data_IF_791699728964
#
_entry.id   IF_791699728964
#
_cell.length_a   1.000
_cell.length_b   1.000
_cell.length_c   1.000
_cell.angle_alpha   90.00
_cell.angle_beta   90.00
_cell.angle_gamma   90.00
#
_symmetry.space_group_name_H-M   'P 1'
#
loop_
_entity.id
_entity.type
_entity.pdbx_description
1 polymer ?
#
# COMPACT_ATOMS: atom_id res chain seq x y z
N UNK A 1 31.05 -29.07 -56.39
CA UNK A 1 32.39 -29.66 -55.49
C UNK A 1 31.11 -30.12 -54.02
N UNK A 2 30.71 -30.95 -53.93
CA UNK A 2 30.22 -31.84 -52.74
C UNK A 2 31.16 -31.94 -51.68
N UNK A 3 30.81 -31.39 -50.65
CA UNK A 3 31.38 -31.69 -49.26
C UNK A 3 30.47 -32.08 -47.88
N UNK A 4 30.84 -33.50 -48.10
CA UNK A 4 29.86 -34.57 -47.60
C UNK A 4 30.98 -34.16 -45.69
N UNK A 5 30.58 -33.60 -44.95
CA UNK A 5 30.71 -33.38 -43.33
C UNK A 5 30.32 -34.96 -43.07
N UNK A 6 31.11 -35.92 -43.04
CA UNK A 6 31.13 -37.22 -41.87
C UNK A 6 31.10 -37.14 -40.74
N UNK A 7 30.39 -37.02 -40.14
CA UNK A 7 30.12 -37.14 -38.02
C UNK A 7 30.90 -38.31 -37.97
N UNK A 8 31.88 -38.29 -37.38
CA UNK A 8 32.52 -39.24 -36.59
C UNK A 8 31.68 -39.43 -35.11
N UNK A 9 30.84 -40.13 -34.90
CA UNK A 9 29.96 -41.18 -34.23
C UNK A 9 31.10 -41.82 -33.43
N UNK A 10 31.59 -41.24 -32.39
CA UNK A 10 32.87 -42.11 -31.24
C UNK A 10 31.59 -42.83 -30.38
N UNK A 11 31.27 -43.96 -30.97
CA UNK A 11 30.82 -44.80 -29.64
C UNK A 11 31.89 -45.53 -28.72
N UNK A 12 31.31 -44.82 -27.45
CA UNK A 12 32.74 -45.55 -26.63
C UNK A 12 31.75 -46.63 -25.63
N UNK A 13 31.85 -47.96 -26.73
CA UNK A 13 31.63 -49.08 -25.98
C UNK A 13 32.58 -49.13 -24.25
N UNK A 14 31.60 -48.48 -23.58
CA UNK A 14 32.54 -49.53 -22.19
C UNK A 14 32.06 -51.00 -22.02
N UNK A 15 32.66 -51.56 -22.69
CA UNK A 15 32.92 -53.13 -22.57
C UNK A 15 32.94 -53.13 -20.72
N UNK A 16 32.22 -53.02 -19.90
CA UNK A 16 32.31 -53.62 -18.95
C UNK A 16 32.53 -55.23 -18.89
N UNK A 17 33.95 -55.48 -18.62
CA UNK A 17 34.57 -56.82 -18.31
C UNK A 17 34.20 -56.71 -17.17
N UNK A 18 33.06 -57.26 -16.74
CA UNK A 18 32.77 -57.88 -14.94
C UNK A 18 33.47 -59.53 -15.41
N UNK A 19 34.59 -59.45 -14.94
CA UNK A 19 34.89 -60.83 -14.65
C UNK A 19 34.42 -61.58 -13.76
N UNK A 20 32.96 -62.30 -14.47
CA UNK A 20 32.29 -62.86 -13.86
C UNK A 20 32.88 -64.79 -13.21
N UNK A 21 33.48 -64.03 -12.12
CA UNK A 21 33.81 -64.95 -11.51
C UNK A 21 33.00 -66.52 -11.03
N UNK A 22 32.60 -67.26 -11.49
CA UNK A 22 31.51 -68.57 -11.18
C UNK A 22 32.94 -69.47 -11.21
N UNK A 23 32.07 -69.76 -9.77
CA UNK A 23 33.29 -70.97 -9.23
C UNK A 23 32.76 -72.23 -9.34
N UNK A 24 33.13 -73.28 -9.70
CA UNK A 24 32.76 -74.72 -9.68
C UNK A 24 33.30 -75.42 -8.51
N UNK A 25 31.67 -75.65 -7.95
CA UNK A 25 32.36 -76.03 -6.39
C UNK A 25 30.91 -77.68 -6.61
N UNK A 26 32.20 -78.47 -6.47
CA UNK A 26 31.87 -79.66 -7.24
C UNK A 26 31.09 -80.26 -8.34
N UNK A 27 29.99 -80.51 -8.67
CA UNK A 27 29.32 -80.57 -9.47
C UNK A 27 28.14 -79.39 -10.08
N UNK A 28 28.66 -78.25 -8.92
CA UNK A 28 27.73 -76.98 -9.36
C UNK A 28 28.46 -75.79 -9.61
N UNK A 29 27.99 -75.00 -9.99
CA UNK A 29 28.32 -73.75 -10.47
C UNK A 29 27.66 -72.41 -9.44
N UNK A 30 28.62 -71.79 -8.90
CA UNK A 30 28.16 -70.63 -8.03
C UNK A 30 28.04 -69.61 -8.72
N UNK A 31 26.68 -68.87 -8.56
CA UNK A 31 26.39 -67.49 -8.58
C UNK A 31 27.52 -66.39 -8.59
N UNK A 32 27.87 -65.42 -8.59
CA UNK A 32 28.01 -63.96 -8.72
C UNK A 32 28.37 -63.83 -7.33
N UNK A 33 27.29 -63.63 -6.48
CA UNK A 33 27.17 -63.97 -5.49
C UNK A 33 27.44 -65.07 -4.46
N UNK A 34 28.09 -66.19 -4.89
CA UNK A 34 28.00 -66.88 -4.16
C UNK A 34 29.57 -67.60 -4.02
N UNK A 35 29.95 -68.46 -2.77
CA UNK A 35 31.72 -68.23 -3.10
C UNK A 35 31.52 -70.47 -2.87
N UNK A 36 32.45 -71.22 -3.74
CA UNK A 36 32.42 -72.39 -3.04
C UNK A 36 32.94 -72.64 -1.66
N UNK A 37 32.49 -73.32 -0.48
CA UNK A 37 32.76 -73.51 0.78
C UNK A 37 32.24 -75.06 1.15
N UNK A 38 32.94 -75.31 2.28
CA UNK A 38 32.52 -76.94 2.91
C UNK A 38 31.91 -76.87 3.95
N UNK A 39 30.62 -77.70 4.05
CA UNK A 39 30.16 -77.96 5.21
C UNK A 39 30.98 -79.17 6.35
N UNK A 40 30.13 -78.86 7.70
CA UNK A 40 30.38 -79.57 8.56
C UNK A 40 30.82 -81.27 8.33
N UNK A 41 30.15 -81.81 7.04
CA UNK A 41 30.44 -82.89 6.16
C UNK A 41 31.68 -82.94 5.41
N UNK A 42 32.11 -81.93 5.54
CA UNK A 42 33.50 -81.97 3.84
C UNK A 42 32.57 -81.66 2.24
N UNK A 43 31.59 -81.89 2.64
CA UNK A 43 30.99 -81.67 0.67
C UNK A 43 31.24 -80.11 0.18
N UNK A 44 31.35 -79.75 -0.74
CA UNK A 44 31.43 -78.89 -1.38
C UNK A 44 29.82 -78.16 -1.54
N UNK A 45 29.78 -77.06 -1.33
CA UNK A 45 28.36 -76.17 -1.81
C UNK A 45 28.52 -74.89 -1.59
N UNK A 46 27.78 -74.47 -2.47
CA UNK A 46 27.64 -72.91 -2.44
C UNK A 46 27.07 -71.75 -1.97
N UNK A 47 28.01 -70.90 -1.15
CA UNK A 47 27.63 -70.16 0.30
C UNK A 47 27.66 -68.83 -0.29
N UNK A 48 26.62 -68.20 -0.01
CA UNK A 48 26.07 -66.59 -0.09
C UNK A 48 27.34 -65.42 0.39
N UNK A 49 28.36 -64.70 -0.17
CA UNK A 49 28.76 -63.63 0.52
C UNK A 49 27.67 -62.49 1.38
N UNK A 50 28.90 -62.27 2.37
CA UNK A 50 28.31 -60.88 2.92
C UNK A 50 27.98 -59.69 1.95
N UNK A 51 26.62 -59.22 2.62
CA UNK A 51 25.85 -58.20 2.05
C UNK A 51 26.95 -56.52 1.11
N UNK A 52 28.13 -56.80 1.99
CA UNK A 52 28.70 -55.96 1.66
C UNK A 52 30.04 -56.23 0.55
N UNK A 53 29.41 -57.25 -0.05
CA UNK A 53 30.86 -57.92 -1.18
C UNK A 53 29.81 -58.09 -2.17
N UNK A 54 29.68 -57.39 -3.45
CA UNK A 54 29.29 -57.78 -4.47
C UNK A 54 29.68 -59.12 -5.08
N UNK A 55 31.00 -59.50 -5.07
CA UNK A 55 31.58 -61.10 -5.15
C UNK A 55 32.71 -61.63 -4.56
N UNK A 56 32.37 -62.64 -3.92
CA UNK A 56 33.51 -63.46 -2.57
C UNK A 56 34.22 -64.01 -3.31
N UNK A 57 35.05 -64.64 -2.45
CA UNK A 57 36.35 -65.77 -2.39
C UNK A 57 35.78 -66.69 -1.53
N UNK A 58 36.19 -68.38 -2.50
CA UNK A 58 36.32 -69.28 -1.20
C UNK A 58 37.19 -69.52 -0.14
N UNK A 59 37.65 -68.38 0.47
CA UNK A 59 38.34 -68.27 1.96
C UNK A 59 37.22 -67.88 2.47
N UNK A 60 35.99 -67.17 2.47
CA UNK A 60 34.90 -66.93 3.46
C UNK A 60 34.14 -65.80 2.86
N UNK A 61 33.03 -65.89 3.44
CA UNK A 61 31.90 -65.04 3.02
C UNK A 61 32.10 -63.27 2.96
N UNK A 62 33.20 -63.08 4.30
CA UNK A 62 33.45 -61.60 4.24
C UNK A 62 34.90 -61.10 3.10
N UNK A 63 35.43 -62.39 2.45
CA UNK A 63 36.43 -61.94 1.43
C UNK A 63 36.02 -61.98 0.30
N UNK A 64 36.05 -60.77 0.16
CA UNK A 64 34.92 -60.04 -1.01
C UNK A 64 36.56 -59.88 -2.42
N UNK A 65 35.85 -59.60 -3.73
CA UNK A 65 36.82 -59.20 -5.17
C UNK A 65 36.01 -57.91 -5.21
N UNK A 66 34.84 -57.48 -4.99
CA UNK A 66 34.89 -56.23 -5.67
C UNK A 66 33.18 -56.38 -4.28
N UNK A 67 33.46 -54.80 -3.65
CA UNK A 67 32.66 -54.34 -2.92
C UNK A 67 31.44 -53.80 -3.08
N UNK A 68 29.99 -54.37 -2.73
CA UNK A 68 28.82 -53.68 -3.12
C UNK A 68 29.10 -51.86 -2.77
N UNK A 69 27.87 -51.15 -3.73
CA UNK A 69 28.10 -49.80 -3.52
C UNK A 69 27.92 -49.12 -2.12
N UNK A 70 28.56 -48.17 -1.41
CA UNK A 70 28.71 -47.80 -0.38
C UNK A 70 29.58 -48.70 0.50
N UNK A 71 30.20 -49.33 0.13
CA UNK A 71 31.88 -50.17 0.10
C UNK A 71 32.92 -49.94 -0.13
N UNK A 72 34.28 -49.82 0.43
CA UNK A 72 35.63 -49.50 0.43
C UNK A 72 36.08 -51.02 0.37
N UNK A 73 36.95 -51.23 -0.46
CA UNK A 73 38.05 -52.62 -0.18
C UNK A 73 38.77 -52.18 0.88
N UNK A 74 39.06 -52.72 2.06
CA UNK A 74 40.68 -53.14 2.73
C UNK A 74 41.19 -54.29 3.29
N UNK A 75 42.36 -54.37 2.30
CA UNK A 75 42.60 -56.21 2.58
C UNK A 75 41.46 -57.27 2.47
N UNK A 76 40.66 -57.20 1.25
CA UNK A 76 39.89 -58.38 0.46
C UNK A 76 38.62 -58.26 1.29
N UNK A 77 38.46 -57.24 2.63
CA UNK A 77 37.27 -56.88 3.12
C UNK A 77 36.30 -55.64 3.00
N UNK A 78 35.20 -55.65 2.46
CA UNK A 78 34.53 -54.73 2.36
C UNK A 78 34.65 -54.04 3.39
N UNK A 79 34.35 -52.82 3.69
CA UNK A 79 33.70 -52.06 4.91
C UNK A 79 33.21 -50.44 4.36
N UNK A 80 32.58 -49.91 5.17
CA UNK A 80 31.11 -49.21 5.05
C UNK A 80 31.82 -47.53 5.03
N UNK A 81 31.48 -46.99 3.48
CA UNK A 81 32.35 -45.60 3.31
C UNK A 81 31.32 -44.57 4.27
N UNK A 82 32.61 -43.11 4.80
CA UNK A 82 31.45 -42.07 5.37
C UNK A 82 30.54 -41.92 4.89
N UNK A 83 29.64 -41.52 5.98
CA UNK A 83 28.38 -41.41 5.57
C UNK A 83 27.65 -40.14 4.71
N UNK A 84 28.89 -39.26 4.87
CA UNK A 84 28.78 -38.11 3.62
C UNK A 84 29.10 -38.23 2.16
N UNK A 85 29.76 -39.83 1.87
CA UNK A 85 29.80 -40.52 0.78
C UNK A 85 28.65 -40.81 -0.11
N UNK A 86 28.82 -40.73 -1.67
CA UNK A 86 27.54 -41.51 -2.24
C UNK A 86 28.87 -42.42 -3.34
N UNK A 87 29.45 -43.46 -2.47
CA UNK A 87 30.35 -44.14 -2.52
C UNK A 87 31.89 -43.53 -2.43
N UNK A 88 32.79 -44.40 -2.00
CA UNK A 88 34.47 -44.33 -1.85
C UNK A 88 35.35 -45.00 -2.43
N UNK A 89 36.36 -44.71 -2.63
CA UNK A 89 37.55 -45.22 -3.46
C UNK A 89 37.99 -46.47 -2.27
N UNK A 90 39.11 -47.22 -3.04
CA UNK A 90 39.70 -47.99 -1.90
C UNK A 90 40.66 -47.36 -1.26
N UNK A 91 41.12 -46.16 -1.57
CA UNK A 91 42.08 -45.36 -0.68
C UNK A 91 41.68 -45.00 1.12
N UNK A 92 40.18 -45.29 1.23
CA UNK A 92 39.74 -45.12 2.58
C UNK A 92 38.25 -44.29 2.38
N UNK A 93 37.77 -44.61 3.98
CA UNK A 93 36.24 -44.33 4.47
C UNK A 93 36.13 -42.66 3.51
N UNK A 94 36.92 -41.70 3.86
CA UNK A 94 36.72 -40.74 3.65
C UNK A 94 37.53 -39.74 2.31
N UNK A 95 37.47 -41.33 1.67
CA UNK A 95 38.18 -40.91 -0.04
C UNK A 95 37.09 -41.11 -1.08
N UNK A 96 35.61 -40.19 -0.59
CA UNK A 96 34.49 -40.05 -1.54
C UNK A 96 34.74 -40.21 -2.93
N UNK A 97 33.96 -41.24 -3.86
CA UNK A 97 33.74 -40.92 -5.43
C UNK A 97 33.33 -39.54 -5.55
N UNK A 98 32.11 -39.60 -5.24
CA UNK A 98 31.08 -38.77 -4.89
C UNK A 98 30.30 -38.09 -3.59
N UNK A 99 30.14 -36.93 -3.09
CA UNK A 99 29.37 -36.34 -2.09
C UNK A 99 27.73 -36.44 -1.96
N UNK A 100 27.23 -37.24 -1.18
CA UNK A 100 25.26 -37.05 -0.79
C UNK A 100 25.66 -35.63 -1.13
N UNK A 101 23.87 -35.28 -0.94
CA UNK A 101 23.22 -34.03 -1.17
C UNK A 101 23.40 -33.35 0.71
N UNK A 102 23.72 -32.01 0.57
CA UNK A 102 24.12 -31.42 2.11
C UNK A 102 25.65 -31.30 2.19
N UNK A 103 26.19 -32.38 1.32
CA UNK A 103 27.74 -31.91 1.30
C UNK A 103 28.35 -31.78 -0.70
N UNK A 104 29.94 -31.05 0.12
CA UNK A 104 30.87 -30.56 -0.80
C UNK A 104 32.13 -31.17 -1.11
N UNK A 105 32.77 -31.58 -2.38
CA UNK A 105 34.30 -32.48 -2.42
C UNK A 105 35.13 -31.14 -2.01
N UNK A 106 35.94 -31.63 -1.20
CA UNK A 106 37.69 -31.38 -0.74
C UNK A 106 38.39 -32.21 -0.75
N UNK A 107 39.20 -32.32 -2.20
CA UNK A 107 39.98 -33.13 -2.17
C UNK A 107 39.66 -34.52 -2.16
N UNK A 108 38.50 -34.80 -2.26
CA UNK A 108 38.27 -35.80 -2.25
C UNK A 108 37.47 -36.65 -1.06
N UNK A 109 37.64 -35.89 0.29
CA UNK A 109 36.68 -35.79 1.37
C UNK A 109 35.74 -35.03 1.45
N UNK A 110 34.06 -35.44 1.42
CA UNK A 110 33.05 -34.64 1.53
C UNK A 110 32.86 -33.69 3.06
N UNK A 111 32.80 -32.52 3.04
CA UNK A 111 32.31 -31.62 3.33
C UNK A 111 30.75 -30.84 3.80
N UNK A 112 30.01 -30.65 5.06
CA UNK A 112 29.26 -30.17 5.21
C UNK A 112 29.43 -29.27 4.46
N UNK A 113 27.75 -29.07 3.73
CA UNK A 113 27.45 -27.63 3.37
C UNK A 113 27.59 -26.50 4.15
N UNK A 114 28.31 -25.36 3.88
CA UNK A 114 28.37 -23.90 4.84
C UNK A 114 26.71 -23.27 5.23
N UNK A 115 27.14 -22.40 6.61
CA UNK A 115 25.30 -22.34 6.77
C UNK A 115 25.07 -21.19 5.61
N UNK A 116 23.58 -21.08 5.00
CA UNK A 116 23.05 -20.66 4.03
C UNK A 116 23.16 -21.14 2.90
N UNK A 117 23.94 -22.68 2.36
CA UNK A 117 23.92 -23.15 1.27
C UNK A 117 23.23 -24.66 0.76
N UNK A 118 22.71 -24.82 0.48
CA UNK A 118 21.81 -26.34 0.39
C UNK A 118 22.10 -26.88 -0.93
N UNK A 119 21.40 -28.30 -1.35
CA UNK A 119 21.80 -29.16 -2.26
C UNK A 119 23.16 -29.54 -2.56
N UNK A 120 23.22 -30.10 -3.96
CA UNK A 120 24.54 -31.00 -4.40
C UNK A 120 25.40 -29.83 -4.62
N UNK A 121 26.57 -30.29 -3.81
CA UNK A 121 27.90 -29.28 -3.78
C UNK A 121 28.00 -27.91 -3.47
N UNK A 122 26.34 -27.84 -2.63
CA UNK A 122 26.10 -26.46 -2.20
C UNK A 122 25.96 -25.35 -3.40
N UNK A 123 25.84 -25.71 -3.97
CA UNK A 123 25.29 -24.98 -5.00
C UNK A 123 24.30 -23.54 -5.42
N UNK A 124 23.12 -23.71 -3.94
CA UNK A 124 22.49 -22.65 -3.91
C UNK A 124 22.55 -22.39 -2.87
N UNK A 125 21.50 -21.26 -2.83
CA UNK A 125 21.61 -20.08 -1.50
C UNK A 125 20.44 -20.09 -1.09
N UNK A 126 20.22 -20.21 0.31
CA UNK A 126 18.92 -20.03 1.01
C UNK A 126 18.92 -18.64 1.55
N UNK A 127 17.16 -18.41 1.64
CA UNK A 127 17.07 -16.96 1.86
C UNK A 127 16.07 -16.73 3.18
N UNK A 128 16.51 -17.59 4.16
CA UNK A 128 15.28 -17.57 5.57
C UNK A 128 15.45 -16.57 6.47
N UNK A 129 14.69 -15.57 6.85
CA UNK A 129 14.36 -14.71 7.66
C UNK A 129 14.94 -15.27 9.00
N UNK A 130 15.24 -15.72 10.13
CA UNK A 130 15.80 -16.87 10.95
C UNK A 130 17.45 -16.26 10.92
N UNK A 131 17.39 -16.04 9.55
CA UNK A 131 19.00 -16.61 8.74
C UNK A 131 20.12 -17.90 8.15
N UNK A 132 20.85 -18.25 8.43
CA UNK A 132 21.71 -19.27 7.53
C UNK A 132 21.61 -20.45 8.10
N UNK A 133 20.99 -20.57 9.49
CA UNK A 133 20.60 -22.18 10.50
C UNK A 133 19.53 -22.48 10.31
N UNK A 134 18.83 -21.30 9.99
CA UNK A 134 17.04 -21.98 9.67
C UNK A 134 17.51 -23.11 7.83
N UNK A 135 17.93 -22.88 7.24
CA UNK A 135 18.32 -24.13 6.34
C UNK A 135 18.34 -24.95 6.26
N UNK A 136 17.53 -25.79 5.61
CA UNK A 136 17.97 -27.13 5.54
C UNK A 136 18.35 -27.56 4.44
N UNK A 137 20.33 -28.05 5.10
CA UNK A 137 21.05 -28.12 3.64
C UNK A 137 20.89 -29.04 2.59
N UNK A 138 20.20 -30.42 3.00
CA UNK A 138 19.70 -30.68 1.62
C UNK A 138 18.46 -30.26 0.38
N UNK A 139 17.25 -29.67 1.38
CA UNK A 139 16.21 -29.27 0.58
C UNK A 139 16.10 -27.69 0.35
N UNK A 140 16.93 -27.41 0.96
CA UNK A 140 16.84 -25.29 1.18
C UNK A 140 15.70 -24.69 1.71
N UNK A 141 14.88 -26.11 2.95
CA UNK A 141 13.85 -25.40 3.07
C UNK A 141 14.01 -24.60 4.59
N UNK A 142 13.15 -23.36 4.50
CA UNK A 142 13.66 -22.20 5.83
C UNK A 142 12.82 -23.43 6.96
N UNK A 143 13.37 -23.25 7.75
CA UNK A 143 12.34 -23.75 8.91
C UNK A 143 11.70 -22.95 9.44
N UNK A 144 11.77 -22.05 9.66
CA UNK A 144 10.36 -20.55 9.90
C UNK A 144 9.49 -20.60 8.97
N UNK A 145 9.36 -21.55 7.63
CA UNK A 145 8.40 -21.30 6.56
C UNK A 145 7.94 -19.57 6.23
N UNK A 146 9.48 -18.74 6.29
CA UNK A 146 9.53 -17.47 6.60
C UNK A 146 10.55 -17.28 5.56
N UNK A 147 10.72 -16.05 4.35
CA UNK A 147 11.94 -15.93 3.23
C UNK A 147 11.94 -14.68 3.94
N UNK A 148 13.19 -14.28 4.10
CA UNK A 148 14.25 -12.97 4.44
C UNK A 148 13.75 -11.62 3.67
N UNK A 149 13.71 -10.82 3.41
CA UNK A 149 13.65 -9.21 2.86
C UNK A 149 14.11 -9.47 1.41
N UNK A 150 13.13 -9.22 0.51
CA UNK A 150 13.46 -9.63 -0.46
C UNK A 150 13.18 -10.88 -1.62
N UNK A 151 12.36 -12.04 -0.54
CA UNK A 151 12.60 -13.02 -1.47
C UNK A 151 11.08 -13.65 -1.31
N UNK A 152 10.63 -15.00 -1.47
CA UNK A 152 9.15 -15.14 -1.49
C UNK A 152 9.53 -16.69 -2.22
N UNK A 153 8.42 -17.28 -2.34
CA UNK A 153 8.00 -19.00 -1.55
C UNK A 153 8.27 -19.55 -0.77
N UNK A 154 7.87 -19.30 0.64
CA UNK A 154 8.29 -20.49 1.38
C UNK A 154 7.80 -21.62 1.39
N UNK A 155 8.39 -23.00 1.55
CA UNK A 155 9.30 -22.82 2.65
C UNK A 155 10.84 -22.88 1.79
N UNK A 156 10.68 -22.81 0.39
CA UNK A 156 12.35 -22.65 -0.22
C UNK A 156 13.13 -21.51 -0.51
N UNK A 157 11.78 -20.26 -0.56
CA UNK A 157 12.43 -18.92 -0.49
C UNK A 157 13.42 -18.79 -1.20
N UNK A 158 13.12 -19.45 -3.02
CA UNK A 158 14.10 -19.30 -4.01
C UNK A 158 13.84 -18.15 -4.99
N UNK A 159 13.03 -17.03 -4.93
CA UNK A 159 12.15 -16.76 -5.77
C UNK A 159 12.28 -14.76 -5.22
N UNK A 160 13.03 -14.00 -5.89
CA UNK A 160 13.16 -12.70 -5.52
C UNK A 160 11.59 -12.26 -5.66
N UNK A 161 11.38 -11.26 -4.38
CA UNK A 161 10.14 -10.05 -4.90
C UNK A 161 9.90 -10.06 -6.43
N UNK A 162 8.51 -9.95 -6.90
CA UNK A 162 8.21 -9.13 -7.93
C UNK A 162 8.45 -7.53 -8.09
N UNK A 163 8.35 -6.94 -9.22
CA UNK A 163 8.30 -5.48 -8.96
C UNK A 163 7.10 -5.00 -8.29
N UNK A 164 6.97 -3.76 -7.73
CA UNK A 164 6.31 -3.31 -6.89
C UNK A 164 5.81 -4.11 -5.05
N UNK A 165 6.47 -4.97 -5.27
CA UNK A 165 6.45 -6.03 -3.96
C UNK A 165 7.87 -5.54 -2.80
N UNK A 166 7.62 -5.85 -1.58
CA UNK A 166 8.91 -5.96 -0.64
C UNK A 166 8.52 -6.51 0.56
N UNK A 167 9.67 -6.45 1.22
CA UNK A 167 9.56 -7.14 2.48
C UNK A 167 9.69 -8.54 2.98
N UNK A 168 9.47 -9.03 3.63
CA UNK A 168 9.22 -10.51 4.32
C UNK A 168 8.28 -11.17 3.36
N UNK A 169 8.63 -12.38 3.04
CA UNK A 169 7.67 -13.40 1.96
C UNK A 169 7.31 -12.17 0.82
N UNK A 170 7.71 -10.74 0.58
CA UNK A 170 6.97 -9.79 -0.86
C UNK A 170 5.74 -9.35 -0.48
N UNK A 171 5.23 -9.52 0.87
CA UNK A 171 3.92 -9.43 1.71
C UNK A 171 3.77 -7.80 1.55
N UNK A 172 4.07 -7.17 1.24
CA UNK A 172 3.64 -5.37 1.36
C UNK A 172 4.12 -5.05 -0.54
N UNK A 173 3.12 -4.18 -0.32
CA UNK A 173 3.12 -3.44 -1.61
C UNK A 173 3.71 -2.00 -2.13
N UNK A 174 5.00 -0.98 -2.60
CA UNK A 174 4.66 0.06 -2.75
C UNK A 174 4.22 0.47 -4.09
N UNK A 175 4.40 1.92 -4.16
CA UNK A 175 3.07 2.24 -4.99
C UNK A 175 4.19 3.81 -5.16
N UNK A 176 5.43 3.86 -6.65
CA UNK A 176 6.30 4.54 -6.54
C UNK A 176 5.52 4.98 -7.85
N UNK A 177 6.04 6.53 -8.48
CA UNK A 177 5.49 7.26 -9.82
C UNK A 177 5.72 6.45 -10.89
N UNK A 178 4.89 6.89 -11.82
CA UNK A 178 5.55 6.18 -13.18
C UNK A 178 7.34 5.89 -13.56
N UNK A 179 7.27 5.01 -13.83
CA UNK A 179 8.82 4.36 -14.58
C UNK A 179 9.70 4.86 -13.00
N UNK A 180 9.12 4.16 -12.06
CA UNK A 180 10.34 4.62 -11.14
C UNK A 180 9.62 3.10 -10.49
N UNK A 181 10.97 1.93 -9.49
CA UNK A 181 10.51 0.85 -8.83
C UNK A 181 11.13 1.05 -7.19
N UNK A 182 10.46 0.31 -6.46
CA UNK A 182 10.65 -0.08 -5.06
C UNK A 182 12.02 -1.32 -4.95
N UNK A 183 12.82 -0.89 -3.56
CA UNK A 183 13.93 -1.93 -3.39
C UNK A 183 13.23 -2.92 -2.81
N UNK A 184 13.12 -4.20 -3.02
CA UNK A 184 12.57 -5.50 -2.60
C UNK A 184 12.95 -5.75 -1.21
N UNK A 185 13.46 -5.02 -0.79
CA UNK A 185 14.14 -5.12 0.86
C UNK A 185 13.24 -4.16 1.54
N UNK A 186 12.99 -3.11 1.36
CA UNK A 186 12.49 -2.47 2.15
C UNK A 186 11.18 -1.30 1.34
N UNK A 187 11.01 -1.40 0.40
CA UNK A 187 9.95 -0.50 -0.37
C UNK A 187 10.16 0.85 -0.32
N UNK A 188 11.43 1.05 -0.47
CA UNK A 188 11.75 2.80 -1.09
C UNK A 188 11.86 2.63 -2.59
N UNK A 189 11.05 4.00 -2.91
CA UNK A 189 10.77 4.01 -4.11
C UNK A 189 12.61 4.84 -4.79
N UNK A 190 13.01 4.60 -5.71
CA UNK A 190 14.15 5.04 -5.99
C UNK A 190 14.31 6.64 -6.62
N UNK A 191 13.55 7.11 -6.74
CA UNK A 191 13.27 8.88 -6.82
C UNK A 191 12.68 9.05 -5.55
N UNK A 192 12.81 8.54 -4.26
CA UNK A 192 12.15 8.74 -2.77
C UNK A 192 11.03 9.34 -2.99
N UNK A 193 10.22 9.23 -3.85
CA UNK A 193 9.01 10.15 -3.98
C UNK A 193 7.89 9.08 -3.76
N UNK A 194 6.48 9.36 -3.47
CA UNK A 194 5.85 8.15 -4.01
C UNK A 194 4.46 8.79 -5.31
N UNK A 195 4.10 7.95 -5.47
CA UNK A 195 2.48 8.39 -6.42
C UNK A 195 1.48 9.27 -5.82
N UNK A 196 1.05 10.55 -6.16
CA UNK A 196 0.46 11.62 -5.30
C UNK A 196 -0.93 10.77 -4.67
N UNK A 197 -1.34 9.68 -4.38
CA UNK A 197 -2.12 9.13 -3.44
C UNK A 197 -1.50 8.22 -2.41
N UNK A 198 -0.39 8.32 -2.29
CA UNK A 198 0.27 7.28 -1.46
C UNK A 198 1.73 7.83 -0.68
N UNK A 199 1.72 7.25 0.00
CA UNK A 199 2.74 8.00 1.34
C UNK A 199 3.28 6.42 2.00
N UNK A 200 3.98 7.03 3.55
CA UNK A 200 4.62 6.32 4.19
C UNK A 200 5.94 6.14 3.75
N UNK A 201 7.01 5.07 4.10
CA UNK A 201 8.37 5.18 4.32
C UNK A 201 8.64 4.69 2.61
N UNK A 202 7.53 3.43 2.25
CA UNK A 202 8.14 2.97 1.30
C UNK A 202 6.72 2.87 0.51
N UNK A 203 5.80 3.77 0.08
CA UNK A 203 5.03 4.87 -0.62
C UNK A 203 3.87 3.32 -0.69
N UNK A 204 3.63 2.42 0.87
CA UNK A 204 2.68 1.50 1.20
C UNK A 204 1.47 1.53 1.70
N UNK A 205 1.11 3.17 2.01
CA UNK A 205 -0.47 3.51 2.53
C UNK A 205 -0.60 4.06 1.43
N UNK A 206 -2.23 3.90 1.41
CA UNK A 206 -3.04 4.59 0.27
C UNK A 206 -3.64 5.79 1.30
N UNK A 207 -3.26 6.98 0.70
CA UNK A 207 -3.66 8.30 1.84
C UNK A 207 -4.83 8.61 1.79
N UNK A 208 -5.88 9.07 3.18
CA UNK A 208 -7.09 8.79 3.37
C UNK A 208 -7.29 10.26 2.47
N UNK A 209 -8.78 9.93 1.65
CA UNK A 209 -9.39 11.40 1.24
C UNK A 209 -11.06 11.18 1.04
N UNK A 210 -11.79 12.23 1.11
CA UNK A 210 -13.47 12.05 1.04
C UNK A 210 -13.61 12.10 -0.18
N UNK A 211 -14.36 11.19 -0.43
CA UNK A 211 -15.45 11.21 -1.60
C UNK A 211 -15.82 11.66 -2.01
N UNK A 212 -16.46 12.56 -1.31
CA UNK A 212 -17.04 13.95 -1.34
C UNK A 212 -17.01 15.09 -0.90
N UNK A 213 -16.72 16.25 -2.17
CA UNK A 213 -16.78 17.66 -1.86
C UNK A 213 -17.26 18.56 -0.85
N UNK A 214 -17.31 19.12 -0.09
CA UNK A 214 -17.55 20.04 0.73
C UNK A 214 -18.65 20.46 0.40
N UNK A 215 -19.81 20.42 1.44
CA UNK A 215 -21.01 21.18 1.19
C UNK A 215 -21.15 22.62 1.56
N UNK A 216 -21.50 23.59 1.10
CA UNK A 216 -21.46 25.06 0.86
C UNK A 216 -22.98 25.12 1.67
N UNK A 217 -23.29 25.93 2.75
CA UNK A 217 -24.71 26.37 3.35
C UNK A 217 -24.83 27.93 3.39
N UNK A 218 -25.20 29.17 3.85
CA UNK A 218 -25.64 29.86 4.74
C UNK A 218 -24.83 30.98 3.74
N UNK A 219 -24.87 30.88 2.63
CA UNK A 219 -23.86 31.81 2.03
C UNK A 219 -25.12 33.47 1.57
N UNK A 220 -24.57 34.12 2.83
CA UNK A 220 -25.01 35.76 3.23
C UNK A 220 -24.00 36.83 3.42
N UNK A 221 -24.11 37.11 2.45
CA UNK A 221 -23.01 38.58 1.90
C UNK A 221 -21.67 38.48 2.77
N UNK A 222 -20.77 37.48 1.84
CA UNK A 222 -19.80 37.40 2.84
C UNK A 222 -19.37 36.15 3.54
N UNK A 223 -20.81 36.10 4.54
CA UNK A 223 -20.75 34.54 5.12
C UNK A 223 -20.93 33.75 4.88
N UNK A 224 -20.32 32.53 4.65
CA UNK A 224 -20.62 31.33 4.47
C UNK A 224 -20.14 29.77 5.27
N UNK A 225 -20.68 29.02 5.06
CA UNK A 225 -20.47 27.71 6.31
C UNK A 225 -20.36 26.51 5.22
N UNK A 226 -19.02 25.82 5.07
CA UNK A 226 -18.52 24.86 4.68
C UNK A 226 -18.96 23.40 5.63
N UNK A 227 -19.47 22.42 5.20
CA UNK A 227 -19.69 21.42 5.79
C UNK A 227 -19.42 19.90 5.16
N UNK A 228 -18.76 19.05 5.99
CA UNK A 228 -18.36 17.59 5.82
C UNK A 228 -18.75 16.55 6.56
N UNK A 229 -18.75 15.54 5.54
CA UNK A 229 -18.57 14.24 6.79
C UNK A 229 -17.49 13.83 7.21
N UNK A 230 -17.48 13.29 8.18
CA UNK A 230 -15.90 12.59 8.67
C UNK A 230 -15.52 11.22 7.70
N UNK A 231 -13.74 11.37 7.93
CA UNK A 231 -13.73 9.80 7.10
C UNK A 231 -13.89 9.10 7.50
N UNK A 232 -14.39 7.89 6.91
CA UNK A 232 -14.65 6.44 7.14
C UNK A 232 -14.00 5.84 6.45
N UNK A 233 -13.23 4.61 6.55
CA UNK A 233 -12.10 3.86 6.07
C UNK A 233 -13.01 3.01 4.96
N UNK A 234 -14.17 2.96 5.22
CA UNK A 234 -15.12 1.31 4.34
C UNK A 234 -16.15 2.53 3.43
N UNK A 235 -16.15 3.83 3.47
CA UNK A 235 -16.92 4.51 2.55
C UNK A 235 -15.83 5.58 1.53
N UNK A 236 -14.88 5.79 2.32
CA UNK A 236 -14.07 6.79 1.56
C UNK A 236 -13.32 6.04 0.90
N UNK A 237 -11.74 7.27 0.33
CA UNK A 237 -10.59 6.63 -0.07
C UNK A 237 -9.58 6.53 0.82
N UNK A 238 -8.74 5.54 0.70
CA UNK A 238 -7.67 5.56 1.50
C UNK A 238 -7.69 4.57 2.34
N UNK A 239 -6.76 4.65 3.39
CA UNK A 239 -6.22 4.29 5.02
C UNK A 239 -6.00 5.25 6.32
N UNK A 240 -6.60 4.79 6.92
CA UNK A 240 -6.56 5.61 8.59
C UNK A 240 -5.47 5.10 8.99
N UNK A 241 -5.06 5.61 10.57
CA UNK A 241 -5.85 6.54 11.22
C UNK A 241 -5.19 7.96 10.70
N UNK A 242 -7.09 9.01 10.62
CA UNK A 242 -6.68 10.12 10.48
C UNK A 242 -6.28 11.09 11.54
N UNK A 243 -5.51 12.10 11.50
CA UNK A 243 -5.06 13.10 12.50
C UNK A 243 -6.49 14.44 12.25
N UNK A 244 -6.00 14.76 10.80
CA UNK A 244 -7.09 16.35 11.10
C UNK A 244 -7.47 16.45 9.39
N UNK A 245 -8.28 17.25 9.23
CA UNK A 245 -8.76 18.02 7.85
C UNK A 245 -8.52 19.77 7.85
N UNK A 246 -7.32 19.75 6.55
CA UNK A 246 -6.79 21.24 6.15
C UNK A 246 -8.32 21.20 5.06
N UNK A 247 -9.14 22.74 5.55
CA UNK A 247 -9.26 23.63 4.74
C UNK A 247 -8.82 24.51 3.92
N UNK A 248 -8.83 24.38 2.31
CA UNK A 248 -8.49 25.22 0.84
C UNK A 248 -9.14 25.67 0.51
N UNK A 249 -8.65 27.22 0.16
CA UNK A 249 -9.65 28.29 -0.70
C UNK A 249 -8.80 28.52 -2.01
N UNK A 250 -9.27 28.84 -2.76
CA UNK A 250 -8.81 29.93 -4.00
C UNK A 250 -10.24 30.63 -4.57
N UNK A 251 -9.28 32.12 -4.88
CA UNK A 251 -10.14 33.03 -5.34
C UNK A 251 -10.10 33.06 -6.67
N UNK A 252 -11.24 33.00 -7.99
CA UNK A 252 -10.98 33.23 -9.24
C UNK A 252 -10.12 34.30 -9.13
N UNK A 253 -9.69 34.28 -10.77
CA UNK A 253 -8.93 35.52 -10.42
C UNK A 253 -7.63 35.88 -10.25
N UNK A 254 -7.18 35.07 -9.39
CA UNK A 254 -6.06 35.42 -8.35
C UNK A 254 -4.99 34.64 -8.56
N UNK A 255 -4.03 35.13 -8.78
CA UNK A 255 -2.48 34.63 -8.83
C UNK A 255 -2.11 33.88 -7.69
N UNK A 256 -2.80 34.04 -6.76
CA UNK A 256 -2.67 33.36 -5.37
C UNK A 256 -2.57 32.09 -5.11
N UNK A 257 -3.18 31.30 -5.94
CA UNK A 257 -3.99 30.22 -6.20
C UNK A 257 -4.45 29.37 -4.60
N UNK A 258 -4.44 28.23 -4.58
CA UNK A 258 -4.63 27.90 -3.16
C UNK A 258 -4.12 28.54 -1.97
N UNK A 259 -4.86 28.73 -0.88
CA UNK A 259 -4.58 28.71 0.16
C UNK A 259 -5.44 27.69 1.66
N UNK A 260 -3.80 27.76 2.31
CA UNK A 260 -4.64 27.20 3.64
C UNK A 260 -5.20 28.11 4.78
N UNK A 261 -6.69 28.04 4.58
CA UNK A 261 -7.16 28.87 5.87
C UNK A 261 -7.44 28.32 6.92
N UNK A 262 -7.54 26.88 7.18
CA UNK A 262 -8.12 26.55 8.91
C UNK A 262 -7.58 24.83 8.51
N UNK A 263 -6.52 24.54 9.81
CA UNK A 263 -6.57 22.98 10.03
C UNK A 263 -7.54 22.46 11.14
N UNK A 264 -8.00 21.26 11.08
CA UNK A 264 -9.49 21.18 11.63
C UNK A 264 -8.50 19.76 12.48
N UNK A 265 -7.98 19.83 13.57
CA UNK A 265 -8.42 17.93 14.45
C UNK A 265 -8.81 17.40 14.30
N UNK A 266 -9.10 15.87 13.66
CA UNK A 266 -9.51 14.97 13.70
C UNK A 266 -10.04 14.85 15.01
N UNK A 267 -11.24 14.01 15.63
CA UNK A 267 -11.65 12.97 16.50
C UNK A 267 -12.82 12.15 16.59
N UNK A 268 -12.41 11.00 16.84
CA UNK A 268 -13.53 9.72 17.11
C UNK A 268 -14.99 9.92 17.12
N UNK A 269 -15.43 11.08 18.42
CA UNK A 269 -16.90 11.04 18.10
C UNK A 269 -17.26 11.94 17.45
N UNK A 270 -17.11 12.98 16.79
CA UNK A 270 -17.37 13.61 15.26
C UNK A 270 -17.55 12.91 13.97
N UNK A 271 -18.47 13.30 13.45
CA UNK A 271 -19.25 12.62 12.35
C UNK A 271 -18.82 13.45 11.25
N UNK A 272 -19.49 14.88 11.49
CA UNK A 272 -19.41 16.30 10.79
C UNK A 272 -18.96 17.42 11.53
N UNK A 273 -18.04 17.90 10.56
CA UNK A 273 -17.57 18.85 10.58
C UNK A 273 -18.28 20.32 9.73
N UNK A 274 -18.04 21.39 10.40
CA UNK A 274 -18.49 22.60 9.71
C UNK A 274 -17.42 23.77 9.64
N UNK A 275 -17.15 24.40 9.45
CA UNK A 275 -15.64 25.16 9.10
C UNK A 275 -17.14 26.58 8.81
N UNK A 276 -16.82 28.37 9.01
CA UNK A 276 -17.78 29.54 8.59
C UNK A 276 -16.67 30.25 8.20
N UNK A 277 -16.89 30.80 7.31
CA UNK A 277 -16.26 31.70 7.17
C UNK A 277 -16.99 32.96 6.92
N UNK A 278 -16.11 34.20 7.23
CA UNK A 278 -16.52 35.61 7.32
C UNK A 278 -15.96 36.63 6.58
N UNK A 279 -16.61 37.42 6.40
CA UNK A 279 -15.36 38.66 5.53
C UNK A 279 -14.78 38.40 4.06
N UNK A 280 -15.98 37.86 3.81
CA UNK A 280 -15.52 37.27 1.94
C UNK A 280 -15.67 38.51 1.34
N UNK A 281 -14.80 38.77 0.26
CA UNK A 281 -15.31 39.86 -0.82
C UNK A 281 -16.61 39.78 -1.20
N UNK A 282 -17.11 40.79 -1.42
CA UNK A 282 -18.58 40.85 -2.15
C UNK A 282 -18.76 40.21 -3.22
N UNK A 283 -17.54 40.78 -3.88
CA UNK A 283 -17.79 40.61 -5.38
C UNK A 283 -16.89 39.57 -5.54
N UNK A 284 -16.49 38.57 -4.85
CA UNK A 284 -15.03 37.51 -5.04
C UNK A 284 -15.64 36.12 -5.27
N UNK A 285 -15.57 35.31 -5.91
CA UNK A 285 -15.77 33.85 -6.70
C UNK A 285 -14.74 33.00 -6.36
N UNK A 286 -14.87 31.96 -5.51
CA UNK A 286 -14.32 31.40 -4.48
C UNK A 286 -14.76 29.84 -4.58
N UNK A 287 -13.54 28.81 -4.71
CA UNK A 287 -14.12 27.60 -4.32
C UNK A 287 -13.35 26.74 -3.44
N UNK A 288 -13.84 25.93 -2.98
CA UNK A 288 -12.95 25.08 -1.37
C UNK A 288 -12.41 23.36 -2.14
N UNK A 289 -11.68 22.86 -0.67
CA UNK A 289 -11.37 21.41 -1.15
C UNK A 289 -11.29 21.70 0.23
N UNK A 290 -11.31 20.17 0.71
CA UNK A 290 -10.54 19.55 2.38
C UNK A 290 -9.91 18.35 2.15
N UNK A 291 -8.45 18.57 2.41
CA UNK A 291 -7.35 17.73 2.70
C UNK A 291 -7.58 16.83 3.77
N UNK A 292 -7.26 15.59 3.83
CA UNK A 292 -7.15 14.64 4.88
C UNK A 292 -5.94 14.22 5.24
N UNK A 293 -5.41 14.87 6.40
CA UNK A 293 -3.97 14.18 6.80
C UNK A 293 -4.28 12.81 7.93
N UNK A 294 -3.09 12.07 7.12
CA UNK A 294 -3.24 10.85 7.97
C UNK A 294 -2.62 10.84 9.27
N UNK A 295 -1.95 9.95 10.39
CA UNK A 295 -1.02 9.92 11.15
C UNK A 295 -0.30 8.22 11.42
N UNK A 296 0.78 8.76 10.99
CA UNK A 296 1.62 7.03 11.85
C UNK A 296 1.86 6.89 13.51
N UNK A 297 1.41 6.42 13.89
CA UNK A 297 1.64 6.43 15.72
C UNK A 297 0.71 8.06 15.81
N UNK A 298 1.67 8.77 16.80
CA UNK A 298 1.55 10.35 17.14
C UNK A 298 2.03 10.93 16.42
N UNK A 299 2.71 10.96 14.52
CA UNK A 299 3.18 11.70 13.80
C UNK A 299 2.26 11.73 12.79
N UNK A 300 2.17 13.05 12.29
CA UNK A 300 1.43 13.71 11.16
C UNK A 300 2.14 13.08 9.63
N UNK A 301 1.38 12.41 9.28
CA UNK A 301 2.11 12.34 7.90
C UNK A 301 2.41 13.53 6.89
N UNK A 302 4.06 13.64 6.28
CA UNK A 302 4.18 14.39 5.64
C UNK A 302 3.15 15.00 4.24
N UNK A 303 3.00 13.92 3.18
CA UNK A 303 2.24 13.63 1.96
C UNK A 303 0.49 13.52 2.73
N UNK A 304 0.12 14.10 1.80
CA UNK A 304 -1.51 13.97 1.46
C UNK A 304 -1.94 14.11 0.62
N UNK A 305 -3.02 13.61 -0.09
CA UNK A 305 -4.11 13.46 -1.13
C UNK A 305 -5.03 14.39 -1.13
N UNK A 306 -4.94 15.56 -2.30
CA UNK A 306 -5.80 16.44 -2.35
C UNK A 306 -7.37 16.08 -2.24
N UNK A 307 -8.42 16.86 -1.64
CA UNK A 307 -9.80 16.01 -1.60
C UNK A 307 -10.44 16.89 -2.86
N UNK A 308 -11.60 16.35 -3.18
CA UNK A 308 -11.95 16.86 -4.49
C UNK A 308 -12.94 18.38 -4.08
N UNK A 309 -12.83 19.03 -4.70
CA UNK A 309 -12.53 20.62 -5.14
C UNK A 309 -14.05 20.79 -5.68
N UNK A 310 -14.85 21.88 -4.71
CA UNK A 310 -16.47 22.41 -5.50
C UNK A 310 -16.38 23.20 -6.32
N UNK A 311 -17.29 23.31 -7.32
CA UNK A 311 -17.34 24.48 -8.09
C UNK A 311 -17.40 26.17 -7.59
N UNK A 312 -16.94 26.72 -8.38
CA UNK A 312 -17.07 28.51 -7.96
C UNK A 312 -18.18 28.98 -7.67
N UNK A 313 -18.13 29.77 -6.25
CA UNK A 313 -19.35 30.44 -5.61
C UNK A 313 -18.88 31.56 -5.74
N UNK A 314 -19.47 32.59 -6.08
CA UNK A 314 -20.09 34.15 -5.86
C UNK A 314 -20.28 34.15 -4.83
N UNK A 315 -19.90 35.58 -3.94
CA UNK A 315 -20.69 35.75 -2.77
C UNK A 315 -21.81 36.77 -2.94
N UNK A 316 -22.84 36.08 -2.35
CA UNK A 316 -24.13 36.68 -2.73
C UNK A 316 -24.08 38.23 -1.45
N UNK A 317 -23.83 39.05 -2.09
CA UNK A 317 -23.63 40.22 -1.60
C UNK A 317 -24.94 41.55 -2.18
N UNK A 318 -25.84 41.64 -1.03
CA UNK A 318 -26.50 42.73 -2.17
C UNK A 318 -26.02 43.99 -2.60
N UNK A 319 -25.52 44.38 -4.17
CA UNK A 319 -25.31 45.81 -4.09
C UNK A 319 -26.24 46.73 -3.60
N UNK A 320 -26.09 47.84 -2.96
CA UNK A 320 -26.98 48.27 -2.60
C UNK A 320 -26.58 49.58 -4.59
N UNK A 321 -28.35 49.67 -5.00
CA UNK A 321 -28.19 50.12 -6.09
C UNK A 321 -28.21 51.76 -5.95
N UNK A 322 -26.29 52.14 -6.65
CA UNK A 322 -26.25 53.56 -6.24
C UNK A 322 -26.94 54.45 -7.18
N UNK A 323 -28.26 54.37 -7.87
CA UNK A 323 -29.04 54.70 -7.92
C UNK A 323 -29.34 55.28 -7.10
N UNK A 324 -28.74 57.27 -6.49
CA UNK A 324 -30.32 57.90 -5.79
C UNK A 324 -31.22 57.60 -6.79
N UNK A 325 -32.25 58.18 -5.81
CA UNK A 325 -33.42 58.51 -6.65
C UNK A 325 -33.20 59.43 -7.49
N UNK A 326 -33.63 59.34 -8.63
CA UNK A 326 -33.83 60.46 -9.41
C UNK A 326 -34.58 61.59 -8.67
N UNK A 327 -34.97 62.81 -8.25
CA UNK A 327 -34.94 63.88 -8.18
C UNK A 327 -36.82 63.88 -8.35
N UNK A 328 -37.46 63.01 -7.58
CA UNK A 328 -38.86 62.52 -8.56
C UNK A 328 -39.50 62.91 -7.28
N UNK A 329 -40.41 64.17 -7.23
CA UNK A 329 -41.07 64.35 -6.53
C UNK A 329 -42.86 63.64 -6.71
N UNK A 330 -42.72 62.60 -6.49
CA UNK A 330 -43.97 61.73 -6.53
C UNK A 330 -44.96 61.77 -5.62
N UNK A 331 -45.78 62.65 -6.50
CA UNK A 331 -47.65 63.42 -5.72
C UNK A 331 -48.76 61.99 -5.69
N UNK A 332 -48.32 60.97 -5.14
CA UNK A 332 -48.95 59.83 -4.87
C UNK A 332 -50.39 60.22 -4.19
N UNK A 333 -51.81 60.10 -4.66
CA UNK A 333 -52.85 61.02 -4.04
C UNK A 333 -53.53 59.79 -3.02
N UNK A 334 -53.16 59.75 -2.23
CA UNK A 334 -53.59 59.35 -1.13
C UNK A 334 -55.28 60.03 -0.58
N UNK A 335 -56.50 59.13 -0.41
CA UNK A 335 -57.82 59.89 0.20
C UNK A 335 -57.98 59.47 1.15
N UNK A 336 -57.00 60.47 2.40
CA UNK A 336 -58.00 59.48 4.08
C UNK A 336 -58.90 59.60 4.04
N UNK A 337 -59.42 57.90 4.86
CA UNK A 337 -60.47 57.95 5.38
C UNK A 337 -61.67 59.26 5.80
N UNK A 338 -62.21 58.83 5.43
CA UNK A 338 -64.09 59.99 5.85
C UNK A 338 -63.99 60.38 7.18
N UNK A 339 -63.67 61.57 7.97
CA UNK A 339 -63.44 61.83 9.18
C UNK A 339 -61.84 62.21 9.70
N UNK A 340 -61.11 62.29 8.72
CA UNK A 340 -60.13 62.96 9.12
C UNK A 340 -59.43 64.28 9.33
N UNK A 341 -58.68 64.49 10.40
CA UNK A 341 -58.10 65.75 10.32
C UNK A 341 -57.66 66.40 9.09
N UNK A 342 -56.85 66.09 8.67
CA UNK A 342 -55.57 65.81 7.47
C UNK A 342 -56.60 65.61 5.73
N UNK A 343 -56.89 66.26 5.33
CA UNK A 343 -57.10 66.71 3.64
C UNK A 343 -55.89 66.02 2.93
N UNK A 344 -54.95 66.24 3.06
CA UNK A 344 -53.60 65.65 1.82
C UNK A 344 -52.44 65.69 2.13
N UNK A 345 -51.41 65.14 1.96
CA UNK A 345 -50.00 65.51 2.19
C UNK A 345 -49.21 65.30 1.03
N UNK A 346 -48.24 65.67 0.90
CA UNK A 346 -47.09 65.96 0.47
C UNK A 346 -45.90 65.17 0.63
N UNK A 347 -45.08 64.03 0.13
CA UNK A 347 -44.16 63.48 0.46
C UNK A 347 -42.74 64.61 -0.39
N UNK A 348 -41.74 64.91 0.31
CA UNK A 348 -40.70 65.27 -0.88
C UNK A 348 -39.11 64.40 0.08
N UNK A 349 -38.17 64.74 -0.93
CA UNK A 349 -36.86 64.11 -0.19
C UNK A 349 -36.24 65.21 -0.53
N UNK A 350 -34.88 65.52 0.87
CA UNK A 350 -34.06 66.49 0.43
C UNK A 350 -33.05 65.94 1.15
N UNK A 351 -31.37 65.90 0.55
CA UNK A 351 -30.54 65.60 1.36
C UNK A 351 -30.70 64.21 1.69
N UNK A 352 -31.57 63.17 0.93
CA UNK A 352 -31.48 62.06 2.07
C UNK A 352 -32.75 61.99 3.02
N UNK A 353 -33.13 62.81 3.39
CA UNK A 353 -34.43 63.11 4.63
C UNK A 353 -35.85 63.02 3.34
N UNK A 354 -36.79 61.98 4.28
CA UNK A 354 -38.09 62.15 3.60
C UNK A 354 -38.88 63.40 4.82
N UNK A 355 -39.10 64.62 3.91
CA UNK A 355 -39.99 65.34 4.61
C UNK A 355 -42.08 64.95 3.82
N UNK A 356 -42.56 65.61 5.13
CA UNK A 356 -43.80 65.08 4.73
C UNK A 356 -45.00 66.06 4.91
N UNK A 357 -45.78 67.17 4.38
CA UNK A 357 -46.23 68.38 4.77
C UNK A 357 -47.32 67.91 4.21
N UNK A 358 -48.21 67.97 5.50
CA UNK A 358 -49.81 67.54 5.53
C UNK A 358 -50.72 69.06 5.51
N UNK A 359 -51.59 68.90 4.74
CA UNK A 359 -52.42 69.76 4.84
C UNK A 359 -53.76 69.47 5.68
N UNK A 360 -54.64 70.50 6.61
CA UNK A 360 -55.71 70.09 7.35
C UNK A 360 -57.06 70.96 6.51
N UNK A 361 -57.94 70.40 7.30
CA UNK A 361 -59.21 70.68 6.71
C UNK A 361 -59.50 72.45 7.17
N UNK A 362 -60.06 73.78 6.44
CA UNK A 362 -60.15 75.23 6.94
C UNK A 362 -61.21 74.99 8.12
N UNK A 363 -61.65 73.23 7.91
CA UNK A 363 -63.20 74.24 9.80
C UNK A 363 -61.87 73.91 10.61
N UNK A 364 -60.76 73.86 10.62
CA UNK A 364 -60.37 73.58 11.51
C UNK A 364 -59.00 74.10 11.95
N UNK A 365 -58.79 75.06 11.10
CA UNK A 365 -57.13 75.91 10.69
C UNK A 365 -56.91 77.21 12.37
N UNK A 366 -58.56 76.90 12.98
CA UNK A 366 -57.79 78.13 13.98
C UNK A 366 -57.15 77.18 15.11
N UNK A 367 -56.77 76.15 15.43
CA UNK A 367 -56.65 75.55 16.41
C UNK A 367 -54.63 75.14 16.60
N UNK A 368 -54.23 75.17 15.13
CA UNK A 368 -52.81 74.20 14.98
C UNK A 368 -52.25 74.97 13.74
N UNK A 369 -51.10 76.31 14.13
CA UNK A 369 -49.91 76.94 13.74
C UNK A 369 -49.24 75.57 13.72
N UNK A 370 -49.29 74.81 12.25
CA UNK A 370 -48.12 74.10 11.49
C UNK A 370 -47.57 72.84 12.59
N UNK A 371 -48.04 71.62 12.50
CA UNK A 371 -47.04 70.19 12.82
C UNK A 371 -46.39 69.98 12.16
N UNK A 372 -45.06 69.84 12.12
CA UNK A 372 -43.77 69.59 11.07
C UNK A 372 -43.10 68.06 12.55
N UNK A 373 -43.52 66.58 11.68
CA UNK A 373 -42.88 65.75 11.89
C UNK A 373 -41.72 65.63 11.42
N UNK A 374 -40.40 65.49 11.73
CA UNK A 374 -39.26 65.23 11.20
C UNK A 374 -38.99 63.55 11.12
N UNK A 375 -38.88 63.12 10.40
CA UNK A 375 -38.25 61.21 10.34
C UNK A 375 -37.08 61.19 9.90
N UNK A 376 -35.84 60.85 10.57
CA UNK A 376 -35.05 60.52 9.64
C UNK A 376 -34.42 58.69 9.64
N UNK A 377 -34.56 59.08 8.23
CA UNK A 377 -34.69 57.48 7.45
C UNK A 377 -33.08 57.13 8.06
N UNK A 378 -33.11 55.84 8.80
CA UNK A 378 -31.54 54.88 9.01
C UNK A 378 -31.58 53.98 8.53
N UNK A 379 -32.01 53.22 7.63
CA UNK A 379 -32.27 52.21 7.15
C UNK A 379 -32.85 52.32 5.48
N UNK A 380 -32.99 51.57 4.33
CA UNK A 380 -33.80 51.03 3.23
C UNK A 380 -33.82 49.87 3.35
N UNK A 381 -34.99 49.35 2.53
CA UNK A 381 -34.85 48.07 2.36
C UNK A 381 -36.39 47.70 2.12
N UNK A 382 -36.70 47.15 1.07
CA UNK A 382 -37.60 46.15 0.60
C UNK A 382 -38.89 45.92 1.87
N UNK A 383 -39.48 46.03 1.73
CA UNK A 383 -40.61 45.65 3.57
C UNK A 383 -40.72 44.30 2.64
N UNK A 384 -40.12 43.26 3.46
CA UNK A 384 -40.59 41.66 3.08
C UNK A 384 -41.99 41.10 3.63
N UNK A 385 -43.24 40.90 3.65
CA UNK A 385 -44.58 40.73 3.86
C UNK A 385 -44.88 40.63 5.03
N UNK A 386 -43.52 39.70 6.15
CA UNK A 386 -43.93 39.50 7.64
C UNK A 386 -42.80 39.98 8.19
N UNK A 387 -42.80 41.33 8.70
CA UNK A 387 -42.51 41.63 9.52
C UNK A 387 -44.32 42.08 10.29
N UNK A 388 -44.61 41.54 11.44
CA UNK A 388 -45.34 42.01 12.21
C UNK A 388 -45.09 42.87 13.01
N UNK A 389 -46.18 44.34 13.19
CA UNK A 389 -45.76 45.50 13.87
C UNK A 389 -45.63 44.90 15.24
N UNK A 390 -45.03 45.19 15.96
CA UNK A 390 -44.36 45.06 17.77
C UNK A 390 -44.66 46.64 17.53
N UNK A 391 -45.83 46.67 18.22
CA UNK A 391 -46.42 47.93 18.90
C UNK A 391 -45.62 48.48 20.43
N UNK A 392 -44.84 49.44 20.27
CA UNK A 392 -44.47 50.00 21.17
C UNK A 392 -44.85 51.48 21.76
N UNK A 393 -45.66 51.40 22.59
CA UNK A 393 -46.44 52.62 22.81
C UNK A 393 -45.47 53.19 23.87
N UNK A 394 -45.21 54.67 23.44
CA UNK A 394 -45.29 55.16 24.88
C UNK A 394 -45.68 56.69 24.17
#
# INVERSE_FOLDING_TARGET
>A
MINTYGYLLVVTIVLNLGVVVSQNCGNQQCTERQFCGNTSTFQPVCVGCNAACYNCTGSGPERCIICASNYYMFNKICRICDDSCDGCTGAGPEKCKKCKIAYYNVGGTCRPCPDDTFGQNCENTCHCLNGPDDCDRETGKCGSWQCEWGWKGPPECQTACEPNFFGINCNKECNCPDNDTCSPINGRCDSGNCHPEYGGPACQIHLPKLVEQPKITNNKCGNLTLSWIGWVEDVDIGKGPIAQYLVWQEKMNSSSGWTLIRNISHTDATTQYTFNLTNLDPEGEYRYRIDVRAQDGDKLMEEISKGFVTDFYSVECFKPTTSAPNDQSTTTPFKPPVGSLFTSYKLSVVNGAVHVDWSIDSNYDDVVDSLALSFAIIKYGVCDSELNPVYSSM
#
